data_IF_463946995152
#
_entry.id   IF_463946995152
#
_cell.length_a   1.000
_cell.length_b   1.000
_cell.length_c   1.000
_cell.angle_alpha   90.00
_cell.angle_beta   90.00
_cell.angle_gamma   90.00
#
_symmetry.space_group_name_H-M   'P 1'
#
loop_
_entity.id
_entity.type
_entity.pdbx_description
1 polymer ?
#
# COMPACT_ATOMS: atom_id res chain seq x y z
N UNK A 1 0.41 3.14 14.99
CA UNK A 1 -1.39 2.66 15.69
C UNK A 1 -1.03 2.87 17.30
N UNK A 2 0.01 1.80 18.04
CA UNK A 2 -0.07 1.87 19.87
C UNK A 2 0.09 3.03 20.23
N UNK A 3 1.27 3.99 19.24
CA UNK A 3 1.56 5.25 20.41
C UNK A 3 -0.16 6.47 20.16
N UNK A 4 -0.78 6.47 18.80
CA UNK A 4 -2.16 7.21 19.49
C UNK A 4 -3.25 6.47 19.85
N UNK A 5 -2.98 5.34 19.73
CA UNK A 5 -3.99 4.33 21.39
C UNK A 5 -3.43 4.88 22.75
N UNK A 6 -2.20 4.87 22.99
CA UNK A 6 -1.71 5.53 24.26
C UNK A 6 -2.26 6.78 24.45
N UNK A 7 -2.01 7.68 23.88
CA UNK A 7 -2.30 8.94 23.79
C UNK A 7 -3.79 8.77 24.19
N UNK A 8 -4.29 8.15 23.33
CA UNK A 8 -6.01 7.86 24.17
C UNK A 8 -6.15 7.33 24.65
N UNK A 9 -5.15 6.85 26.18
CA UNK A 9 -5.62 6.30 26.93
C UNK A 9 -6.01 4.64 27.45
N UNK A 10 -5.68 4.29 25.51
CA UNK A 10 -5.76 3.16 25.97
C UNK A 10 -4.76 1.98 26.11
N UNK A 11 -5.31 0.97 27.12
CA UNK A 11 -4.09 0.26 28.12
C UNK A 11 -3.94 -0.87 27.37
N UNK A 12 -4.49 -1.37 26.34
CA UNK A 12 -4.24 -2.14 25.46
C UNK A 12 -5.07 -3.70 26.09
N UNK A 13 -6.42 -3.56 26.48
CA UNK A 13 -7.03 -4.70 27.63
C UNK A 13 -8.03 -5.69 26.24
N UNK A 14 -7.87 -4.89 24.86
CA UNK A 14 -8.87 -5.71 23.90
C UNK A 14 -8.30 -6.86 23.31
N UNK A 15 -8.49 -7.86 23.57
CA UNK A 15 -8.59 -9.49 22.77
C UNK A 15 -9.07 -9.70 21.72
N UNK A 16 -8.22 -8.82 20.52
CA UNK A 16 -8.83 -9.09 19.56
C UNK A 16 -9.10 -10.54 18.66
N UNK A 17 -8.45 -11.44 19.14
CA UNK A 17 -8.82 -12.79 18.63
C UNK A 17 -9.93 -13.60 19.68
N UNK A 18 -10.22 -13.06 20.68
CA UNK A 18 -11.38 -13.72 21.52
C UNK A 18 -13.12 -13.24 20.73
N UNK A 19 -12.71 -11.64 20.89
CA UNK A 19 -13.63 -11.26 20.18
C UNK A 19 -13.90 -10.94 18.20
N UNK A 20 -13.59 -11.62 18.24
CA UNK A 20 -13.49 -12.00 16.54
C UNK A 20 -15.32 -12.32 16.13
N UNK A 21 -16.01 -11.31 15.30
CA UNK A 21 -17.37 -11.66 15.10
C UNK A 21 -18.11 -10.93 16.46
N UNK A 22 -17.59 -10.75 17.48
CA UNK A 22 -18.26 -10.43 18.51
C UNK A 22 -18.23 -8.18 18.96
N UNK A 23 -19.45 -8.16 19.26
CA UNK A 23 -19.40 -6.58 19.73
C UNK A 23 -18.42 -6.36 20.31
N UNK A 24 -17.59 -5.25 20.63
CA UNK A 24 -16.80 -4.61 21.72
C UNK A 24 -17.57 -4.04 22.79
N UNK A 25 -16.68 -4.50 24.00
CA UNK A 25 -17.48 -4.07 25.27
C UNK A 25 -17.49 -2.49 25.38
N UNK A 26 -15.98 -2.07 24.67
CA UNK A 26 -15.55 -0.48 25.00
C UNK A 26 -15.69 -0.20 23.49
N UNK A 27 -15.57 1.57 23.52
CA UNK A 27 -15.50 2.15 22.69
C UNK A 27 -13.84 2.23 21.71
N UNK A 28 -13.15 1.88 23.04
CA UNK A 28 -11.73 2.14 22.31
C UNK A 28 -11.31 1.51 21.32
N UNK A 29 -11.55 0.63 20.90
CA UNK A 29 -11.57 0.53 19.47
C UNK A 29 -11.62 1.66 18.38
N UNK A 30 -12.52 2.39 18.89
CA UNK A 30 -12.87 3.73 17.96
C UNK A 30 -11.75 4.65 17.50
N UNK A 31 -11.15 4.61 18.64
CA UNK A 31 -9.41 5.80 18.52
C UNK A 31 -8.44 4.64 17.92
N UNK A 32 -8.62 3.56 17.55
CA UNK A 32 -7.38 2.75 16.75
C UNK A 32 -7.64 2.56 15.63
N UNK A 33 -9.29 2.74 15.35
CA UNK A 33 -9.36 2.63 13.98
C UNK A 33 -9.64 3.97 13.39
N UNK A 34 -9.34 5.32 13.84
CA UNK A 34 -9.57 6.61 13.47
C UNK A 34 -8.14 7.15 13.11
N UNK A 35 -6.92 5.73 13.53
CA UNK A 35 -5.38 6.38 12.87
C UNK A 35 -5.24 5.96 11.56
N UNK A 36 -5.37 4.28 11.35
CA UNK A 36 -5.39 4.19 9.67
C UNK A 36 -6.50 5.27 8.96
N UNK A 37 -7.77 5.87 9.46
CA UNK A 37 -8.61 6.29 8.75
C UNK A 37 -7.99 7.90 8.65
N UNK A 38 -7.32 8.42 9.46
CA UNK A 38 -6.91 9.69 9.48
C UNK A 38 -5.70 9.77 8.29
N UNK A 39 -5.09 8.83 8.60
CA UNK A 39 -3.70 8.56 7.59
C UNK A 39 -4.08 8.88 6.23
N UNK A 40 -5.17 7.57 5.84
CA UNK A 40 -6.03 7.20 4.38
C UNK A 40 -6.64 8.46 3.51
N UNK A 41 -7.40 9.33 4.84
CA UNK A 41 -8.37 10.47 4.41
C UNK A 41 -7.25 11.49 3.42
N UNK A 42 -5.76 11.64 3.32
CA UNK A 42 -5.23 12.38 3.23
C UNK A 42 -4.82 11.32 1.46
N UNK A 43 -4.93 10.56 1.44
CA UNK A 43 -4.31 9.74 -0.11
C UNK A 43 -4.70 10.34 -0.99
N UNK A 44 -6.34 10.73 -1.31
CA UNK A 44 -6.87 11.83 -2.73
C UNK A 44 -5.72 12.76 -2.65
N UNK A 45 -5.65 13.83 -1.68
CA UNK A 45 -4.92 15.13 -1.79
C UNK A 45 -4.02 14.75 -2.30
N UNK A 46 -3.05 14.15 -1.54
CA UNK A 46 -1.69 13.53 -2.53
C UNK A 46 -1.43 12.91 -3.75
N UNK A 47 -2.23 12.33 -4.40
CA UNK A 47 -2.65 12.11 -5.63
C UNK A 47 -2.96 12.87 -6.31
N UNK A 48 -3.86 14.07 -6.10
CA UNK A 48 -4.16 15.15 -6.46
C UNK A 48 -2.41 15.81 -6.75
N UNK A 49 -2.07 16.43 -6.01
CA UNK A 49 -0.40 16.86 -5.63
C UNK A 49 0.24 15.90 -6.49
N UNK A 50 0.84 14.81 -6.40
CA UNK A 50 1.40 14.24 -7.83
C UNK A 50 1.22 14.70 -8.43
N UNK A 51 0.00 14.24 -9.52
CA UNK A 51 -0.63 14.80 -11.08
C UNK A 51 0.18 16.36 -11.10
N UNK A 52 -0.23 17.20 -9.85
CA UNK A 52 0.23 19.03 -10.34
C UNK A 52 1.36 18.57 -10.33
N UNK A 53 1.92 18.09 -9.10
CA UNK A 53 3.68 18.22 -9.57
C UNK A 53 4.09 18.04 -10.81
N UNK A 54 3.31 16.76 -11.50
CA UNK A 54 4.33 15.89 -12.71
C UNK A 54 3.76 16.96 -13.84
N UNK A 55 2.63 18.13 -13.73
CA UNK A 55 2.39 19.23 -14.94
C UNK A 55 1.25 18.60 -15.50
N UNK A 56 0.33 17.72 -15.16
CA UNK A 56 -0.85 16.96 -15.57
C UNK A 56 -2.39 18.25 -15.24
N UNK A 57 -3.13 18.37 -16.04
CA UNK A 57 -4.30 19.49 -15.62
C UNK A 57 -4.44 18.74 -14.54
N UNK A 58 -5.48 20.20 -13.96
CA UNK A 58 -6.33 20.66 -12.64
C UNK A 58 -6.92 19.14 -12.80
N UNK A 59 -7.79 19.26 -13.89
CA UNK A 59 -9.08 18.67 -13.77
C UNK A 59 -8.71 17.17 -14.34
N UNK A 60 -7.53 16.45 -15.10
CA UNK A 60 -7.07 15.45 -14.72
C UNK A 60 -6.56 14.44 -13.38
N UNK A 61 -6.00 15.87 -12.47
CA UNK A 61 -5.49 15.42 -10.92
C UNK A 61 -6.31 15.25 -10.45
N UNK A 62 -7.67 16.06 -10.76
CA UNK A 62 -8.73 15.66 -9.82
C UNK A 62 -9.35 14.69 -10.16
N UNK A 63 -9.47 13.87 -11.84
CA UNK A 63 -10.45 12.60 -11.56
C UNK A 63 -9.47 11.24 -11.07
N UNK A 64 -8.22 11.79 -11.13
CA UNK A 64 -7.28 10.80 -10.09
C UNK A 64 -7.21 10.54 -9.05
N UNK A 65 -7.96 11.82 -8.14
CA UNK A 65 -8.12 12.03 -7.00
C UNK A 65 -9.50 11.52 -6.20
N UNK A 66 -10.06 11.73 -7.26
CA UNK A 66 -11.86 11.06 -7.59
C UNK A 66 -11.55 9.73 -7.02
N UNK A 67 -11.03 9.44 -8.18
CA UNK A 67 -10.73 7.44 -8.52
C UNK A 67 -10.14 7.17 -7.35
N UNK A 68 -9.37 7.82 -6.11
CA UNK A 68 -9.18 7.41 -5.10
C UNK A 68 -9.66 7.46 -3.92
N UNK A 69 -10.66 8.64 -3.57
CA UNK A 69 -12.28 8.48 -2.55
C UNK A 69 -13.47 7.75 -3.14
N UNK A 70 -13.59 7.37 -4.47
CA UNK A 70 -14.73 6.46 -4.69
C UNK A 70 -14.27 5.01 -5.01
N UNK A 71 -12.97 4.42 -4.21
CA UNK A 71 -12.89 2.78 -4.38
C UNK A 71 -12.89 2.24 -3.19
N UNK A 72 -13.92 1.38 -3.27
CA UNK A 72 -14.27 0.81 -2.38
C UNK A 72 -13.59 -0.08 -1.65
N UNK A 73 -12.46 -0.94 -2.37
CA UNK A 73 -11.12 -1.53 -1.59
C UNK A 73 -10.33 -0.89 -0.67
N UNK A 74 -10.30 0.06 -1.49
CA UNK A 74 -9.05 1.62 -0.59
C UNK A 74 -10.11 1.54 1.04
N UNK A 75 -11.32 2.30 0.40
CA UNK A 75 -12.79 2.38 1.68
C UNK A 75 -12.35 1.35 2.75
N UNK A 76 -12.33 -0.06 2.15
CA UNK A 76 -12.31 -1.22 3.20
C UNK A 76 -10.95 -1.19 4.13
N UNK A 77 -9.88 -1.23 3.19
CA UNK A 77 -8.80 -1.48 4.24
C UNK A 77 -8.62 -0.08 5.17
N UNK A 78 -8.59 0.88 5.11
CA UNK A 78 -8.36 2.20 4.96
C UNK A 78 -9.55 2.01 6.70
N UNK A 79 -10.32 1.67 6.93
CA UNK A 79 -11.49 1.95 8.02
C UNK A 79 -11.29 1.08 9.51
N UNK A 80 -10.71 -0.09 8.93
CA UNK A 80 -10.36 -1.10 9.99
C UNK A 80 -9.13 -1.08 10.75
N UNK A 81 -8.81 -1.85 11.68
CA UNK A 81 -7.68 -1.75 12.07
C UNK A 81 -6.50 -2.19 11.20
N UNK A 82 -6.04 -1.50 9.97
CA UNK A 82 -4.88 -2.54 9.77
C UNK A 82 -4.10 -1.39 9.13
N UNK A 83 -3.41 -2.21 8.91
CA UNK A 83 -1.89 -1.70 8.73
C UNK A 83 -1.79 -0.97 7.15
N UNK A 84 -2.67 -1.38 6.36
CA UNK A 84 -2.71 -0.89 4.94
C UNK A 84 -3.42 0.41 5.23
N UNK A 85 -4.05 1.60 5.66
CA UNK A 85 -4.47 2.83 5.51
C UNK A 85 -3.21 3.77 5.59
N UNK A 86 -2.02 3.04 6.69
CA UNK A 86 -1.16 3.55 6.87
C UNK A 86 -0.03 3.74 5.59
N UNK A 87 -0.40 2.56 5.01
CA UNK A 87 0.95 1.95 3.70
C UNK A 87 0.34 2.73 2.85
N UNK A 88 -0.64 2.55 2.62
CA UNK A 88 -1.30 3.71 1.84
C UNK A 88 -1.19 5.29 1.34
N UNK A 89 -1.21 6.11 2.53
CA UNK A 89 -0.65 7.31 3.15
C UNK A 89 0.41 7.23 2.68
N UNK A 90 1.41 6.72 3.31
CA UNK A 90 2.84 6.94 3.02
C UNK A 90 3.39 6.81 1.59
N UNK A 91 2.53 5.55 0.77
CA UNK A 91 2.86 5.15 -0.67
C UNK A 91 2.75 6.90 -1.40
N UNK A 92 1.39 7.36 -0.96
CA UNK A 92 0.48 8.36 -1.95
C UNK A 92 1.82 9.56 -2.01
N UNK A 93 2.25 9.84 -0.17
CA UNK A 93 3.13 11.01 0.48
C UNK A 93 4.67 10.32 -0.43
N UNK A 94 5.14 9.36 -0.68
CA UNK A 94 6.41 9.18 -1.84
C UNK A 94 5.88 9.65 -2.85
N UNK A 95 4.90 9.09 -3.17
CA UNK A 95 5.03 9.79 -5.22
C UNK A 95 4.30 11.06 -5.09
N UNK A 96 4.12 11.78 -4.15
CA UNK A 96 3.78 13.21 -3.81
C UNK A 96 5.27 13.87 -4.04
N UNK A 97 6.12 13.34 -2.83
CA UNK A 97 7.52 13.93 -2.51
C UNK A 97 8.57 13.90 -3.80
N UNK A 98 8.37 12.78 -4.07
CA UNK A 98 9.23 11.90 -5.47
C UNK A 98 8.74 13.08 -6.55
N UNK A 99 7.31 12.79 -6.76
CA UNK A 99 7.24 13.76 -8.17
C UNK A 99 8.00 15.16 -8.23
N UNK A 100 7.16 16.20 -6.55
CA UNK A 100 8.20 17.25 -6.77
C UNK A 100 9.55 17.40 -6.89
N UNK A 101 10.19 16.25 -6.28
CA UNK A 101 11.65 16.38 -6.27
C UNK A 101 12.31 15.95 -7.57
N UNK A 102 11.22 15.62 -8.51
CA UNK A 102 11.73 15.38 -10.00
C UNK A 102 11.37 16.91 -10.50
N UNK A 103 11.11 17.63 -9.92
CA UNK A 103 10.76 19.18 -10.78
C UNK A 103 11.63 20.07 -10.47
N UNK A 104 12.54 19.71 -9.11
CA UNK A 104 13.58 20.72 -8.61
C UNK A 104 15.16 20.04 -9.64
N UNK A 105 15.81 21.58 -9.44
CA UNK A 105 17.11 21.65 -10.46
C UNK A 105 17.79 20.84 -9.47
N UNK A 106 18.62 19.76 -10.56
CA UNK A 106 19.10 18.55 -9.95
C UNK A 106 20.23 19.46 -8.89
N UNK A 107 20.90 18.71 -8.16
CA UNK A 107 22.29 19.28 -7.59
C UNK A 107 22.25 20.61 -6.71
N UNK A 108 21.09 21.08 -6.56
CA UNK A 108 21.00 22.08 -5.57
C UNK A 108 20.74 22.20 -4.38
N UNK A 109 20.83 22.72 -2.96
CA UNK A 109 20.52 22.56 -2.07
C UNK A 109 19.04 22.17 -1.79
N UNK A 110 18.36 23.07 -2.13
CA UNK A 110 16.83 22.43 -2.17
C UNK A 110 16.47 21.15 -2.31
N UNK A 111 17.01 20.38 -3.59
CA UNK A 111 16.68 19.19 -4.54
C UNK A 111 18.01 18.23 -3.32
N UNK A 112 18.82 18.39 -3.09
CA UNK A 112 19.27 17.57 -2.13
C UNK A 112 18.44 16.91 -0.96
N UNK A 113 17.68 17.87 -0.08
CA UNK A 113 16.58 18.28 0.98
C UNK A 113 15.68 17.27 0.63
N UNK A 114 15.38 17.41 -0.68
CA UNK A 114 13.72 16.68 -0.96
C UNK A 114 14.16 15.10 -1.70
N UNK A 115 15.30 15.05 -1.76
CA UNK A 115 15.94 13.67 -2.10
C UNK A 115 15.88 12.67 -0.86
N UNK A 116 16.61 13.31 0.35
CA UNK A 116 16.19 12.84 1.69
C UNK A 116 14.92 12.78 2.40
N UNK A 117 13.75 13.64 1.77
CA UNK A 117 12.79 13.65 2.13
C UNK A 117 11.94 12.17 1.34
N UNK A 118 12.45 12.62 -0.28
CA UNK A 118 11.90 11.14 -0.78
C UNK A 118 12.39 9.76 -0.14
N UNK A 119 13.44 9.86 0.00
CA UNK A 119 14.18 8.47 0.47
C UNK A 119 13.00 7.97 2.21
N UNK A 120 12.72 8.97 3.08
CA UNK A 120 12.62 8.96 4.65
C UNK A 120 11.03 8.36 4.50
N UNK A 121 10.24 8.84 3.17
CA UNK A 121 9.03 8.83 2.86
C UNK A 121 8.92 7.21 2.25
N UNK A 122 9.63 6.87 1.00
CA UNK A 122 9.92 5.51 0.73
C UNK A 122 10.01 4.69 1.87
N UNK A 123 11.06 4.79 3.10
CA UNK A 123 11.35 3.92 4.18
C UNK A 123 10.57 3.88 5.13
N UNK A 124 9.37 4.73 5.06
CA UNK A 124 8.00 4.76 6.37
C UNK A 124 7.00 3.89 5.36
N UNK A 125 7.25 3.85 4.09
CA UNK A 125 6.00 3.24 3.30
C UNK A 125 6.57 1.33 3.44
N UNK A 126 7.81 1.15 3.01
CA UNK A 126 8.16 -0.08 3.09
C UNK A 126 8.47 -0.72 4.27
N UNK A 127 8.19 -0.02 5.11
CA UNK A 127 8.23 -0.46 6.98
C UNK A 127 6.98 -0.62 7.47
N UNK A 128 5.96 -0.07 6.59
CA UNK A 128 4.66 -0.43 7.25
C UNK A 128 4.02 -1.85 6.57
N UNK A 129 4.64 -1.93 5.03
CA UNK A 129 4.54 -3.39 4.45
C UNK A 129 5.45 -3.84 3.27
N UNK A 130 6.25 -4.91 3.21
CA UNK A 130 7.32 -5.71 2.50
C UNK A 130 6.54 -5.67 1.37
N UNK A 131 4.93 -5.20 1.16
CA UNK A 131 4.57 -4.73 -0.48
C UNK A 131 4.57 -3.69 -1.32
N UNK A 132 4.98 -2.28 -0.34
CA UNK A 132 5.63 -1.53 -0.88
C UNK A 132 7.60 -1.17 -1.87
N UNK A 133 7.52 -2.35 -1.57
CA UNK A 133 9.49 -2.76 -2.27
C UNK A 133 9.16 -2.79 -3.08
N UNK A 134 7.94 -2.56 -4.24
CA UNK A 134 8.32 -2.35 -5.65
C UNK A 134 8.30 -0.77 -5.88
N UNK A 135 8.26 0.15 -4.95
CA UNK A 135 8.49 1.58 -5.01
C UNK A 135 9.76 1.65 -4.89
N UNK A 136 10.94 0.76 -4.46
CA UNK A 136 11.90 1.17 -4.87
C UNK A 136 12.47 0.88 -6.37
N UNK A 137 12.31 -0.29 -6.65
CA UNK A 137 12.37 -0.56 -8.31
C UNK A 137 11.75 1.04 -9.33
N UNK A 138 10.60 1.69 -8.92
CA UNK A 138 10.22 2.67 -9.61
C UNK A 138 10.93 3.69 -9.36
N UNK A 139 11.36 4.48 -7.70
CA UNK A 139 12.35 5.70 -7.68
C UNK A 139 13.42 5.00 -8.70
N UNK A 140 14.14 4.13 -8.13
CA UNK A 140 15.26 3.89 -9.50
C UNK A 140 15.20 4.09 -10.64
N UNK A 141 14.21 3.48 -11.23
CA UNK A 141 13.47 3.99 -12.85
C UNK A 141 13.44 5.31 -12.97
N UNK A 142 12.85 6.48 -12.08
CA UNK A 142 12.73 7.69 -12.17
C UNK A 142 14.15 8.16 -12.64
N UNK A 143 14.85 7.95 -11.33
CA UNK A 143 16.10 9.15 -11.22
C UNK A 143 17.08 8.05 -12.31
N UNK A 144 17.21 7.22 -12.68
CA UNK A 144 18.03 6.56 -14.18
C UNK A 144 17.53 7.27 -15.19
N UNK A 145 16.26 7.45 -15.50
CA UNK A 145 15.68 8.38 -16.66
C UNK A 145 15.83 9.75 -16.29
N UNK A 146 16.03 10.20 -15.13
CA UNK A 146 16.11 11.64 -15.11
C UNK A 146 17.56 11.97 -15.32
N UNK A 147 18.76 10.95 -15.11
CA UNK A 147 19.95 10.71 -15.39
C UNK A 147 20.62 11.40 -16.96
N UNK A 148 19.34 10.25 -17.10
CA UNK A 148 19.35 9.56 -19.09
C UNK A 148 19.14 11.31 -20.07
N UNK A 149 18.30 12.12 -19.78
CA UNK A 149 17.83 13.37 -19.86
C UNK A 149 18.70 14.29 -20.00
N UNK A 150 20.05 14.39 -19.19
CA UNK A 150 20.87 15.57 -19.25
C UNK A 150 22.20 14.66 -19.83
N UNK A 151 22.40 13.50 -19.61
CA UNK A 151 23.68 12.93 -19.88
C UNK A 151 23.33 11.61 -20.98
N UNK A 152 24.40 11.50 -21.97
CA UNK A 152 23.98 10.14 -22.49
C UNK A 152 24.30 8.56 -21.31
N UNK A 153 23.82 7.76 -21.94
CA UNK A 153 23.31 6.61 -21.57
C UNK A 153 25.18 6.12 -21.45
N UNK A 154 25.40 5.03 -19.82
CA UNK A 154 26.82 4.69 -20.00
C UNK A 154 28.16 5.52 -20.06
N UNK A 155 28.07 7.19 -20.10
CA UNK A 155 28.96 8.10 -19.51
C UNK A 155 29.52 7.62 -18.13
N UNK A 156 30.87 7.91 -17.69
CA UNK A 156 31.64 7.80 -16.36
C UNK A 156 30.73 8.65 -15.39
N UNK A 157 30.46 10.29 -15.70
CA UNK A 157 29.69 10.61 -15.10
C UNK A 157 28.03 10.25 -14.69
N UNK A 158 27.75 9.77 -15.99
CA UNK A 158 26.11 9.34 -15.58
C UNK A 158 26.15 8.34 -15.03
N UNK A 159 27.00 7.14 -14.64
CA UNK A 159 26.90 6.29 -13.58
C UNK A 159 27.14 6.66 -12.65
N UNK A 160 28.45 7.63 -12.12
CA UNK A 160 28.47 8.37 -10.90
C UNK A 160 27.36 8.68 -10.19
N UNK A 161 26.56 9.61 -11.04
CA UNK A 161 24.73 10.80 -11.00
C UNK A 161 23.90 8.95 -10.69
N UNK A 162 24.16 8.35 -11.03
CA UNK A 162 22.83 7.06 -10.77
C UNK A 162 23.32 6.88 -9.32
N UNK A 163 24.90 6.17 -9.42
CA UNK A 163 25.34 5.88 -8.50
C UNK A 163 24.85 6.62 -7.22
N UNK A 164 25.58 7.96 -6.90
CA UNK A 164 24.66 8.84 -5.94
C UNK A 164 23.32 8.99 -5.47
N UNK A 165 22.52 9.06 -6.94
CA UNK A 165 21.26 9.00 -6.43
C UNK A 165 20.44 7.64 -5.83
N UNK A 166 20.88 6.73 -6.41
CA UNK A 166 20.54 5.43 -5.60
C UNK A 166 21.05 5.27 -4.27
N UNK A 167 22.25 5.79 -3.88
CA UNK A 167 23.44 5.70 -2.49
C UNK A 167 22.28 6.36 -1.52
N UNK A 168 21.80 7.82 -2.29
CA UNK A 168 21.31 8.36 -1.01
C UNK A 168 19.14 7.63 -0.73
N UNK A 169 18.96 7.56 -1.84
CA UNK A 169 17.40 6.76 -1.78
C UNK A 169 17.64 5.33 -1.16
N UNK A 170 18.83 4.32 -1.67
CA UNK A 170 19.13 3.36 -0.25
C UNK A 170 19.40 3.60 0.85
N UNK A 171 20.14 4.53 0.69
CA UNK A 171 20.50 5.16 2.23
C UNK A 171 19.38 5.45 3.29
N UNK A 172 18.77 6.36 2.93
CA UNK A 172 17.70 6.67 3.38
C UNK A 172 16.75 5.95 3.91
N UNK A 173 15.86 5.17 2.73
CA UNK A 173 15.54 3.80 3.01
C UNK A 173 15.92 2.89 3.97
N UNK A 174 16.66 2.46 4.03
CA UNK A 174 17.81 1.72 4.94
C UNK A 174 17.66 2.14 6.37
N UNK A 175 18.37 3.46 6.51
CA UNK A 175 18.05 4.04 7.72
C UNK A 175 16.67 4.40 8.58
N UNK A 176 15.30 4.63 7.97
CA UNK A 176 14.28 4.45 8.43
C UNK A 176 13.75 3.11 8.65
N UNK A 177 14.22 2.07 7.89
CA UNK A 177 13.56 0.73 8.32
C UNK A 177 13.95 0.14 9.43
N UNK A 178 15.50 0.00 9.34
CA UNK A 178 16.39 -0.36 10.66
C UNK A 178 15.18 0.64 11.92
N UNK A 179 15.61 1.90 12.05
CA UNK A 179 14.90 2.66 13.24
C UNK A 179 13.44 2.55 13.49
N UNK A 180 12.80 1.98 12.74
CA UNK A 180 11.72 1.36 12.93
C UNK A 180 11.52 -0.04 13.98
N UNK A 181 12.52 -0.83 13.16
CA UNK A 181 13.10 -1.83 14.19
C UNK A 181 13.59 -1.48 15.38
N UNK A 182 14.66 -0.26 15.79
CA UNK A 182 15.18 -0.23 16.68
C UNK A 182 14.30 0.24 17.51
N UNK A 183 13.39 0.71 17.76
CA UNK A 183 12.01 1.38 18.20
C UNK A 183 11.24 0.27 18.52
N UNK A 184 11.09 -0.65 18.05
CA UNK A 184 10.05 -1.65 17.87
C UNK A 184 10.72 -2.55 18.84
N UNK A 185 12.39 -3.07 18.89
CA UNK A 185 12.59 -3.51 20.05
C UNK A 185 13.07 -2.88 21.73
N UNK A 186 13.11 -1.34 21.81
CA UNK A 186 13.05 -0.54 22.95
C UNK A 186 12.00 -0.45 23.07
N UNK A 187 10.80 -0.90 22.43
CA UNK A 187 9.26 -0.25 23.07
C UNK A 187 8.63 -1.61 23.84
N UNK A 188 9.28 -2.93 23.00
CA UNK A 188 8.57 -4.35 22.93
C UNK A 188 9.83 -5.15 24.28
N UNK A 189 10.19 -4.82 25.15
CA UNK A 189 11.22 -5.42 26.09
C UNK A 189 10.52 -7.01 26.45
N UNK A 190 9.27 -7.12 26.52
CA UNK A 190 8.62 -8.23 27.03
C UNK A 190 8.30 -9.62 26.71
N UNK A 191 8.46 -10.77 27.30
CA UNK A 191 8.66 -11.84 26.41
C UNK A 191 6.15 -12.38 26.27
N UNK A 192 6.11 -12.32 24.93
CA UNK A 192 4.71 -12.89 24.78
C UNK A 192 4.70 -14.31 24.37
N UNK A 193 3.42 -13.95 23.51
CA UNK A 193 2.70 -15.55 22.80
C UNK A 193 3.68 -15.38 21.22
N UNK A 194 4.61 -14.37 20.75
CA UNK A 194 5.40 -14.29 19.36
C UNK A 194 6.72 -14.69 20.16
N UNK A 195 7.23 -15.28 21.51
CA UNK A 195 8.49 -15.67 21.57
C UNK A 195 8.85 -16.11 20.88
N UNK A 196 8.25 -17.65 20.76
CA UNK A 196 8.67 -18.46 19.80
C UNK A 196 9.19 -18.26 18.52
N UNK A 197 9.53 -17.52 17.72
CA UNK A 197 9.24 -17.05 16.49
C UNK A 197 10.44 -16.21 16.48
N UNK A 198 11.42 -16.35 17.44
CA UNK A 198 12.36 -15.76 17.42
C UNK A 198 13.56 -16.35 18.19
N UNK A 199 14.70 -16.22 16.87
CA UNK A 199 15.81 -16.72 17.74
C UNK A 199 16.45 -16.99 19.66
N UNK A 200 17.14 -18.30 19.50
CA UNK A 200 17.36 -18.04 21.17
C UNK A 200 17.88 -17.19 21.78
N UNK A 201 19.06 -16.89 20.96
CA UNK A 201 20.01 -15.22 21.74
C UNK A 201 19.36 -14.28 21.59
N UNK A 202 18.19 -14.29 21.08
CA UNK A 202 17.31 -12.58 21.29
C UNK A 202 16.56 -12.91 22.22
N UNK A 203 15.35 -14.18 22.13
CA UNK A 203 14.81 -14.12 23.00
C UNK A 203 15.16 -14.14 24.92
N UNK A 204 16.85 -14.82 24.51
CA UNK A 204 17.27 -14.34 26.17
C UNK A 204 17.52 -13.11 26.75
N UNK A 205 17.08 -12.14 25.53
CA UNK A 205 17.25 -10.82 26.00
C UNK A 205 15.96 -10.70 26.54
N UNK A 206 14.48 -10.99 25.99
CA UNK A 206 13.56 -10.66 27.05
C UNK A 206 13.15 -10.66 28.31
N UNK A 207 12.49 -9.67 28.91
CA UNK A 207 11.94 -9.51 30.20
C UNK A 207 11.01 -10.01 30.72
N UNK A 208 10.59 -11.12 31.54
CA UNK A 208 9.15 -11.33 32.09
C UNK A 208 8.86 -10.11 33.03
N UNK A 209 7.90 -9.82 32.58
CA UNK A 209 6.52 -9.17 33.12
C UNK A 209 6.78 -9.31 34.58
N UNK A 210 6.46 -10.41 35.09
CA UNK A 210 6.08 -10.71 36.66
C UNK A 210 7.48 -10.89 37.68
N UNK A 211 8.92 -10.26 36.72
CA UNK A 211 10.06 -10.68 37.80
C UNK A 211 10.18 -9.44 38.22
N UNK A 212 11.33 -9.54 39.68
CA UNK A 212 12.24 -8.44 39.87
C UNK A 212 12.67 -7.30 39.39
N UNK A 213 12.63 -6.13 39.90
CA UNK A 213 12.84 -4.94 38.68
C UNK A 213 14.20 -4.44 37.99
N UNK A 214 15.61 -5.01 39.33
CA UNK A 214 16.88 -4.45 38.57
C UNK A 214 17.95 -5.26 38.17
N UNK A 215 17.67 -6.60 38.31
CA UNK A 215 18.84 -7.39 37.69
C UNK A 215 18.37 -7.60 36.05
N UNK A 216 16.52 -7.60 35.65
CA UNK A 216 16.54 -7.93 34.49
C UNK A 216 16.89 -6.67 33.27
N UNK A 217 17.07 -5.52 33.13
CA UNK A 217 17.36 -4.90 32.52
C UNK A 217 19.08 -5.01 31.99
N UNK A 218 19.72 -5.84 32.54
CA UNK A 218 21.32 -5.86 31.97
C UNK A 218 21.06 -7.34 31.29
N UNK A 219 20.18 -7.93 31.09
CA UNK A 219 19.73 -8.88 29.84
C UNK A 219 19.83 -8.08 28.48
N UNK A 220 19.14 -7.19 28.49
CA UNK A 220 18.99 -6.39 27.41
C UNK A 220 20.12 -5.37 26.67
N UNK A 221 21.38 -5.68 27.04
CA UNK A 221 22.60 -5.06 27.00
C UNK A 221 23.37 -6.12 26.30
N UNK A 222 23.15 -7.45 26.38
CA UNK A 222 23.77 -8.53 26.29
C UNK A 222 23.81 -8.64 24.86
N UNK A 223 24.78 -9.49 24.38
CA UNK A 223 24.40 -9.80 23.12
C UNK A 223 23.57 -10.47 22.26
N UNK A 224 22.98 -10.08 21.24
CA UNK A 224 23.38 -9.64 19.81
C UNK A 224 22.51 -8.12 20.40
N UNK A 225 23.70 -7.40 19.29
CA UNK A 225 23.38 -5.54 19.33
C UNK A 225 22.00 -5.30 18.88
N UNK A 226 21.24 -4.59 18.96
CA UNK A 226 20.25 -3.64 17.99
C UNK A 226 20.21 -3.82 16.76
N UNK A 227 21.61 -3.94 16.30
CA UNK A 227 21.39 -3.71 14.31
C UNK A 227 21.52 -5.09 14.12
N UNK A 228 22.05 -6.12 14.79
CA UNK A 228 22.18 -7.46 14.36
C UNK A 228 20.57 -8.19 14.59
N UNK A 229 19.83 -7.62 15.36
CA UNK A 229 18.51 -8.02 15.68
C UNK A 229 17.66 -7.92 14.84
N UNK A 230 17.59 -6.57 14.36
CA UNK A 230 16.97 -5.52 13.23
C UNK A 230 17.41 -6.54 11.68
N UNK A 231 18.54 -6.99 11.66
CA UNK A 231 18.63 -7.86 10.30
C UNK A 231 18.47 -8.88 10.73
N UNK A 232 18.67 -9.81 11.60
CA UNK A 232 18.33 -11.45 11.92
C UNK A 232 16.59 -11.34 12.11
N UNK A 233 15.97 -10.61 12.20
CA UNK A 233 14.75 -10.32 12.25
C UNK A 233 13.42 -10.26 11.19
N UNK A 234 14.23 -9.37 10.87
CA UNK A 234 14.05 -8.78 9.26
C UNK A 234 13.95 -10.11 8.12
N UNK A 235 15.01 -10.43 8.18
CA UNK A 235 15.55 -12.08 7.25
C UNK A 235 14.48 -13.24 7.81
N UNK A 236 14.15 -13.41 9.24
CA UNK A 236 13.30 -14.64 9.67
C UNK A 236 11.72 -14.26 9.12
N UNK A 237 11.49 -13.00 9.44
CA UNK A 237 10.05 -12.35 8.99
C UNK A 237 9.94 -12.62 7.58
N UNK A 238 11.00 -12.34 6.92
CA UNK A 238 10.48 -12.05 5.13
C UNK A 238 10.73 -13.83 4.86
N UNK A 239 11.51 -14.99 5.88
CA UNK A 239 11.86 -16.18 4.98
C UNK A 239 10.10 -16.81 5.76
N UNK A 240 9.55 -16.18 6.97
CA UNK A 240 8.87 -16.99 7.28
C UNK A 240 7.64 -16.55 6.74
N UNK A 241 7.38 -15.52 5.94
CA UNK A 241 5.86 -15.06 5.28
C UNK A 241 6.11 -15.73 3.85
N UNK A 242 7.05 -16.15 3.19
CA UNK A 242 7.34 -16.71 2.32
C UNK A 242 6.65 -18.27 2.24
N UNK A 243 6.62 -18.83 3.70
CA UNK A 243 5.89 -20.39 4.54
C UNK A 243 4.50 -20.35 4.35
N UNK A 244 3.72 -19.10 4.22
CA UNK A 244 2.94 -19.36 4.67
C UNK A 244 2.14 -19.87 3.15
N UNK A 245 1.53 -21.11 3.20
CA UNK A 245 1.34 -21.78 1.87
C UNK A 245 -0.14 -22.54 1.90
N UNK A 246 -0.85 -22.31 3.38
CA UNK A 246 -2.12 -22.93 3.73
C UNK A 246 -2.98 -21.65 2.61
N UNK A 247 -3.90 -23.27 2.14
CA UNK A 247 -5.08 -22.47 1.46
C UNK A 247 -6.09 -21.82 2.58
N UNK A 248 -6.64 -20.65 2.12
CA UNK A 248 -7.45 -19.74 2.98
C UNK A 248 -8.46 -19.30 1.87
N UNK A 249 -10.00 -19.60 2.28
CA UNK A 249 -11.02 -19.43 1.06
C UNK A 249 -11.66 -18.20 0.63
N UNK A 250 -10.41 -16.95 0.97
CA UNK A 250 -10.72 -15.66 0.55
C UNK A 250 -9.10 -15.18 -0.05
N UNK A 251 -8.66 -15.74 -0.54
CA UNK A 251 -6.99 -16.07 -1.08
C UNK A 251 -7.68 -15.97 -2.27
N UNK A 252 -7.02 -14.97 -3.42
CA UNK A 252 -6.99 -14.61 -4.84
C UNK A 252 -5.72 -14.23 -5.05
N UNK A 253 -5.89 -14.33 -6.46
CA UNK A 253 -4.57 -14.30 -7.49
C UNK A 253 -4.42 -13.11 -8.63
N UNK A 254 -3.25 -12.97 -8.80
CA UNK A 254 -2.77 -11.73 -8.75
C UNK A 254 -3.44 -11.51 -10.54
N UNK A 255 -3.63 -12.71 -11.15
CA UNK A 255 -4.11 -12.42 -12.95
C UNK A 255 -5.37 -12.18 -12.71
N UNK A 256 -6.60 -12.00 -11.47
CA UNK A 256 -7.74 -12.06 -11.33
C UNK A 256 -7.60 -10.51 -11.06
N UNK A 257 -6.81 -9.63 -10.16
CA UNK A 257 -6.87 -8.70 -9.83
C UNK A 257 -7.36 -7.35 -10.27
N UNK A 258 -6.78 -6.93 -11.77
CA UNK A 258 -7.41 -6.35 -12.44
C UNK A 258 -9.01 -6.28 -12.97
N UNK A 259 -9.27 -7.41 -13.16
CA UNK A 259 -10.92 -7.42 -13.74
C UNK A 259 -11.59 -7.82 -12.48
N UNK A 260 -11.24 -7.59 -11.56
CA UNK A 260 -11.95 -8.43 -10.46
C UNK A 260 -12.50 -9.48 -10.60
N UNK A 261 -11.95 -11.01 -11.35
CA UNK A 261 -12.28 -11.85 -11.08
C UNK A 261 -12.06 -12.84 -10.58
N UNK A 262 -11.85 -12.98 -9.36
CA UNK A 262 -11.66 -13.57 -8.03
C UNK A 262 -12.30 -13.28 -6.89
N UNK A 263 -12.03 -13.88 -5.57
CA UNK A 263 -12.93 -13.49 -4.60
C UNK A 263 -12.52 -12.75 -4.12
N UNK A 264 -13.51 -11.98 -3.50
CA UNK A 264 -13.38 -10.85 -2.54
C UNK A 264 -12.50 -11.16 -1.19
N UNK A 265 -12.31 -10.07 -0.23
CA UNK A 265 -11.62 -10.52 1.22
C UNK A 265 -13.00 -10.85 2.24
N UNK A 266 -13.94 -11.28 2.85
CA UNK A 266 -14.27 -11.02 4.06
C UNK A 266 -13.74 -10.63 4.87
N UNK A 267 -13.90 -9.66 5.97
CA UNK A 267 -13.98 -9.41 6.90
C UNK A 267 -14.94 -9.32 7.85
N UNK A 268 -16.41 -9.43 7.93
CA UNK A 268 -17.25 -9.84 8.98
C UNK A 268 -18.61 -9.87 8.18
N UNK A 269 -19.33 -10.70 9.05
CA UNK A 269 -20.77 -10.97 8.47
C UNK A 269 -21.26 -11.29 9.99
N UNK A 270 -22.83 -10.63 10.03
CA UNK A 270 -23.72 -11.07 10.78
C UNK A 270 -24.84 -10.88 10.52
N UNK A 271 -25.65 -11.73 10.43
CA UNK A 271 -27.05 -12.33 9.71
C UNK A 271 -27.55 -11.66 8.21
N UNK A 272 -28.13 -10.54 7.81
CA UNK A 272 -28.46 -9.86 6.31
C UNK A 272 -27.11 -9.26 6.50
N UNK A 273 -26.10 -8.40 7.04
CA UNK A 273 -25.06 -7.53 7.28
C UNK A 273 -23.87 -8.32 7.22
N UNK A 274 -23.21 -7.66 5.53
CA UNK A 274 -21.40 -8.40 5.94
C UNK A 274 -20.31 -6.94 5.43
N UNK A 275 -19.01 -7.70 5.40
CA UNK A 275 -18.55 -6.40 4.99
C UNK A 275 -17.33 -7.18 4.42
N UNK A 276 -17.20 -6.68 3.29
CA UNK A 276 -16.58 -7.22 1.67
C UNK A 276 -15.71 -6.43 1.31
N UNK A 277 -14.10 -6.62 1.79
CA UNK A 277 -13.55 -6.14 0.63
C UNK A 277 -13.27 -6.40 -0.88
N UNK A 278 -14.18 -5.41 -1.43
CA UNK A 278 -14.69 -5.46 -3.22
C UNK A 278 -14.36 -4.17 -3.67
N UNK A 279 -13.07 -4.31 -4.99
CA UNK A 279 -12.96 -2.94 -5.89
C UNK A 279 -14.00 -2.51 -6.57
N UNK A 280 -14.53 -0.76 -6.92
CA UNK A 280 -15.13 -0.54 -7.16
C UNK A 280 -15.17 -0.84 -9.04
N UNK A 281 -15.80 -1.75 -9.49
CA UNK A 281 -15.64 -2.30 -11.07
C UNK A 281 -15.07 -1.00 -12.27
N UNK A 282 -15.81 -0.34 -12.27
CA UNK A 282 -15.82 0.95 -12.83
C UNK A 282 -14.40 1.62 -12.90
N UNK A 283 -13.87 1.77 -11.88
CA UNK A 283 -12.12 2.35 -11.52
C UNK A 283 -11.36 1.47 -11.96
N UNK A 284 -12.16 -0.05 -11.80
CA UNK A 284 -10.41 -1.31 -12.03
C UNK A 284 -10.26 -1.00 -13.66
N UNK A 285 -11.58 -1.03 -13.75
CA UNK A 285 -12.07 -1.43 -15.71
C UNK A 285 -11.03 -0.05 -16.44
N UNK A 286 -11.91 1.30 -15.90
CA UNK A 286 -10.92 2.36 -16.59
C UNK A 286 -9.88 2.45 -16.66
N UNK A 287 -9.18 2.31 -15.31
CA UNK A 287 -8.07 2.79 -14.55
C UNK A 287 -6.85 1.94 -15.74
N UNK A 288 -7.32 0.30 -15.68
CA UNK A 288 -6.43 -1.29 -16.62
C UNK A 288 -6.47 -0.57 -18.03
N UNK A 289 -7.96 0.33 -18.58
CA UNK A 289 -8.04 0.06 -19.91
C UNK A 289 -7.45 1.84 -20.33
N UNK A 290 -7.19 2.57 -19.09
CA UNK A 290 -6.78 3.77 -19.59
C UNK A 290 -5.13 3.82 -19.57
N UNK A 291 -4.42 2.77 -18.43
CA UNK A 291 -3.49 2.46 -19.07
C UNK A 291 -3.20 1.91 -20.07
N UNK A 292 -3.50 1.36 -20.78
CA UNK A 292 -3.28 0.65 -22.01
C UNK A 292 -3.11 1.50 -23.09
N UNK A 293 -4.86 2.15 -23.39
CA UNK A 293 -5.05 3.14 -24.22
C UNK A 293 -3.50 4.25 -23.60
N UNK A 294 -3.10 4.75 -22.89
CA UNK A 294 -2.09 5.36 -22.58
C UNK A 294 -0.55 5.40 -23.50
N UNK A 295 -0.60 4.04 -23.52
CA UNK A 295 0.47 3.69 -24.39
C UNK A 295 0.34 4.21 -26.14
N UNK A 296 -0.60 4.83 -26.60
CA UNK A 296 -0.62 5.11 -28.01
C UNK A 296 -0.60 6.45 -28.48
N UNK A 297 -0.36 6.96 -27.19
CA UNK A 297 0.08 8.30 -27.31
C UNK A 297 1.73 8.92 -27.14
N UNK A 298 2.37 7.73 -27.85
CA UNK A 298 4.02 8.09 -28.36
C UNK A 298 3.95 9.61 -28.16
N UNK A 299 3.05 10.68 -29.56
CA UNK A 299 4.09 11.92 -28.98
C UNK A 299 3.64 13.05 -28.67
N UNK A 300 2.77 12.22 -27.55
CA UNK A 300 2.21 13.33 -26.55
C UNK A 300 3.04 14.24 -25.24
N UNK A 301 3.51 15.42 -25.35
CA UNK A 301 4.20 15.83 -24.85
C UNK A 301 4.67 15.27 -23.32
N UNK A 302 3.56 15.15 -22.70
CA UNK A 302 3.52 14.30 -21.04
C UNK A 302 3.95 12.80 -21.33
N UNK A 303 4.25 12.32 -22.32
CA UNK A 303 3.52 10.77 -22.60
C UNK A 303 5.15 10.01 -21.76
N UNK A 304 6.06 10.70 -21.77
CA UNK A 304 7.17 10.11 -20.44
C UNK A 304 7.02 10.19 -19.39
N UNK A 305 6.39 10.58 -18.54
CA UNK A 305 5.77 10.53 -17.63
C UNK A 305 4.50 10.00 -17.23
N UNK A 306 3.71 10.02 -17.98
CA UNK A 306 2.38 8.88 -17.82
C UNK A 306 3.34 7.43 -18.38
N UNK A 307 4.49 7.13 -19.02
CA UNK A 307 5.17 6.04 -18.82
C UNK A 307 5.79 5.41 -17.41
N UNK A 308 6.27 6.63 -16.88
CA UNK A 308 6.71 6.33 -15.25
C UNK A 308 5.62 6.22 -14.25
N UNK A 309 4.55 6.26 -14.92
CA UNK A 309 3.38 5.49 -13.97
C UNK A 309 2.95 3.88 -14.49
N UNK A 310 3.18 4.15 -15.15
CA UNK A 310 2.90 2.58 -16.13
C UNK A 310 3.90 1.61 -15.44
N UNK A 311 5.39 2.04 -15.53
CA UNK A 311 6.42 1.54 -14.32
C UNK A 311 6.43 1.21 -13.16
N UNK A 312 5.29 1.91 -12.66
CA UNK A 312 4.83 1.88 -11.20
C UNK A 312 4.20 1.22 -11.26
N UNK A 313 2.96 0.76 -11.95
CA UNK A 313 1.88 0.41 -11.96
C UNK A 313 2.70 -1.37 -11.80
N UNK A 314 3.54 -1.88 -13.42
CA UNK A 314 4.34 -2.74 -12.90
C UNK A 314 5.23 -3.18 -12.08
N UNK A 315 6.03 -2.73 -11.64
CA UNK A 315 6.61 -3.54 -10.52
C UNK A 315 6.09 -3.14 -9.24
N UNK A 316 4.77 -2.61 -9.15
CA UNK A 316 4.04 -2.91 -7.88
C UNK A 316 2.73 -4.21 -8.38
N UNK A 317 2.76 -4.60 -9.67
CA UNK A 317 2.12 -5.52 -9.40
C UNK A 317 2.25 -7.19 -10.16
N UNK A 318 3.47 -6.91 -10.85
CA UNK A 318 4.43 -8.42 -11.25
C UNK A 318 4.69 -9.35 -10.40
N UNK A 319 5.86 -8.47 -9.26
CA UNK A 319 6.45 -9.55 -8.01
C UNK A 319 4.98 -9.87 -7.79
N UNK A 320 4.09 -9.93 -7.57
CA UNK A 320 3.14 -10.77 -6.75
C UNK A 320 3.04 -12.05 -7.89
N UNK A 321 3.14 -11.91 -9.06
CA UNK A 321 3.22 -13.76 -9.74
C UNK A 321 4.13 -14.81 -9.34
N UNK A 322 5.63 -13.76 -8.92
CA UNK A 322 6.29 -14.81 -8.20
C UNK A 322 6.25 -14.91 -6.79
N UNK A 323 4.87 -14.97 -6.36
CA UNK A 323 4.97 -14.93 -4.65
C UNK A 323 4.47 -16.61 -4.15
N UNK A 324 5.23 -17.68 -3.61
CA UNK A 324 4.47 -18.77 -3.73
C UNK A 324 3.59 -18.92 -2.43
N UNK A 325 3.13 -17.49 -2.18
CA UNK A 325 2.10 -17.89 -0.88
C UNK A 325 0.47 -17.34 -1.00
N UNK A 326 -0.38 -17.40 -0.03
CA UNK A 326 -2.01 -17.24 -0.34
C UNK A 326 -1.68 -15.43 -0.50
N UNK A 327 -2.09 -15.14 -1.56
CA UNK A 327 -2.41 -13.39 -1.69
C UNK A 327 -3.77 -12.85 -1.42
N UNK A 328 -3.85 -11.85 -1.82
CA UNK A 328 -5.39 -11.47 -2.03
C UNK A 328 -5.71 -9.75 -2.00
N UNK A 329 -6.76 -9.71 -2.89
CA UNK A 329 -7.45 -8.57 -3.76
C UNK A 329 -6.60 -7.29 -3.14
N UNK A 330 -6.48 -7.15 -1.39
CA UNK A 330 -5.89 -5.70 -1.12
C UNK A 330 -4.34 -5.44 -1.25
N UNK A 331 -3.90 -6.23 -1.98
CA UNK A 331 -1.90 -6.23 -2.67
C UNK A 331 -1.99 -5.50 -3.54
N UNK A 332 -3.48 -5.77 -4.76
CA UNK A 332 -3.37 -4.82 -5.46
C UNK A 332 -3.01 -3.25 -5.54
N UNK A 333 -3.93 -2.75 -3.75
CA UNK A 333 -4.02 -1.43 -3.84
C UNK A 333 -3.26 -0.42 -3.67
N UNK A 334 -2.02 -0.64 -3.96
CA UNK A 334 -0.52 0.42 -4.85
C UNK A 334 -0.44 0.08 -5.89
N UNK A 335 -0.67 -0.97 -6.64
CA UNK A 335 -0.88 -1.11 -8.21
C UNK A 335 -2.51 -0.10 -8.81
N UNK A 336 -3.25 -0.37 -8.36
CA UNK A 336 -4.66 0.56 -8.22
C UNK A 336 -4.56 1.95 -8.41
N UNK A 337 -3.61 2.59 -6.83
CA UNK A 337 -3.41 4.19 -7.19
C UNK A 337 -2.61 4.47 -8.38
N UNK A 338 -1.54 3.48 -8.76
CA UNK A 338 -1.40 3.48 -10.16
C UNK A 338 -1.80 4.21 -11.37
N UNK A 339 -3.14 3.31 -11.49
CA UNK A 339 -3.96 2.96 -12.43
C UNK A 339 -5.10 4.03 -12.33
N UNK A 340 -5.01 5.03 -10.49
CA UNK A 340 -5.96 6.42 -11.11
C UNK A 340 -5.03 7.47 -11.23
N UNK A 341 -3.78 7.40 -10.86
CA UNK A 341 -3.28 8.83 -11.49
C UNK A 341 -2.65 7.99 -13.45
N UNK A 342 -2.81 6.95 -14.00
CA UNK A 342 -3.18 6.23 -15.21
C UNK A 342 -4.44 7.27 -16.13
N UNK A 343 -5.32 7.09 -15.40
CA UNK A 343 -6.63 7.73 -15.81
C UNK A 343 -6.66 9.57 -15.95
N UNK A 344 -5.99 9.97 -14.89
CA UNK A 344 -6.34 11.50 -15.18
C UNK A 344 -4.98 11.78 -16.26
N UNK A 345 -3.87 10.68 -16.55
CA UNK A 345 -2.62 10.82 -17.35
C UNK A 345 -3.67 11.04 -18.66
N UNK A 346 -4.36 9.39 -19.13
CA UNK A 346 -5.02 8.97 -20.55
C UNK A 346 -5.76 10.47 -20.94
N UNK A 347 -6.69 10.97 -19.83
CA UNK A 347 -7.62 12.11 -20.01
C UNK A 347 -6.33 13.06 -20.53
N UNK A 348 -5.70 13.48 -20.06
CA UNK A 348 -4.55 14.55 -20.69
C UNK A 348 -4.12 14.20 -21.99
N UNK A 349 -3.54 13.54 -22.23
CA UNK A 349 -2.85 12.82 -23.41
C UNK A 349 -3.74 12.31 -24.32
N UNK A 350 -5.56 12.25 -24.59
CA UNK A 350 -6.28 11.73 -25.57
C UNK A 350 -7.20 12.88 -25.61
N UNK A 351 -7.33 13.89 -24.94
CA UNK A 351 -8.44 14.14 -25.23
C UNK A 351 -8.25 15.65 -24.99
N UNK A 352 -8.49 17.05 -26.00
CA UNK A 352 -9.04 18.11 -26.22
C UNK A 352 -9.50 18.57 -24.83
N UNK A 353 -9.90 19.94 -23.87
CA UNK A 353 -9.96 20.14 -23.23
C UNK A 353 -11.94 20.10 -22.81
N UNK A 354 -12.31 20.50 -23.84
CA UNK A 354 -13.99 20.01 -23.58
C UNK A 354 -14.48 18.29 -23.58
N UNK A 355 -13.34 17.59 -24.64
CA UNK A 355 -14.05 16.33 -24.47
C UNK A 355 -13.40 15.44 -23.47
N UNK A 356 -12.34 15.97 -22.92
CA UNK A 356 -12.00 15.68 -21.58
C UNK A 356 -12.40 15.85 -20.44
N UNK A 357 -13.53 16.76 -20.36
CA UNK A 357 -14.17 17.82 -19.44
C UNK A 357 -15.33 16.31 -19.59
N UNK A 358 -16.01 16.09 -20.57
CA UNK A 358 -16.99 15.43 -21.14
C UNK A 358 -16.96 13.95 -20.36
N UNK A 359 -15.89 12.99 -20.63
CA UNK A 359 -15.35 11.63 -20.67
C UNK A 359 -14.85 11.65 -19.07
N UNK A 360 -14.18 12.72 -18.19
CA UNK A 360 -13.78 12.76 -17.48
C UNK A 360 -14.74 12.59 -16.27
N UNK A 361 -16.17 13.49 -16.66
CA UNK A 361 -17.54 13.70 -15.84
C UNK A 361 -18.00 12.48 -15.41
N UNK A 362 -18.18 11.60 -17.02
CA UNK A 362 -18.81 10.44 -17.20
C UNK A 362 -17.93 9.38 -16.00
N UNK A 363 -16.59 9.67 -16.53
CA UNK A 363 -15.56 8.37 -15.41
C UNK A 363 -16.09 8.57 -14.35
N UNK A 364 -15.95 9.75 -13.73
CA UNK A 364 -16.41 10.37 -12.00
C UNK A 364 -17.87 9.87 -11.78
N UNK A 365 -18.93 9.93 -12.72
CA UNK A 365 -20.00 9.50 -12.69
C UNK A 365 -19.96 7.81 -12.13
N UNK A 366 -19.27 7.22 -13.53
CA UNK A 366 -19.69 5.70 -13.02
C UNK A 366 -18.70 5.32 -12.04
N UNK A 367 -17.98 6.00 -11.45
CA UNK A 367 -16.93 6.06 -10.52
C UNK A 367 -18.26 6.02 -8.59
N UNK A 368 -18.97 7.09 -9.01
CA UNK A 368 -19.98 7.56 -8.06
C UNK A 368 -20.57 6.39 -7.72
N UNK A 369 -21.18 5.97 -8.90
CA UNK A 369 -22.32 4.85 -9.58
C UNK A 369 -21.86 3.61 -8.72
N UNK A 370 -20.92 3.35 -9.24
CA UNK A 370 -19.85 2.23 -8.58
C UNK A 370 -19.55 2.43 -7.28
N UNK A 371 -19.34 3.07 -6.88
CA UNK A 371 -19.22 3.55 -4.77
C UNK A 371 -21.07 3.24 -4.35
N UNK A 372 -22.05 3.96 -5.08
CA UNK A 372 -23.05 3.69 -3.90
C UNK A 372 -23.56 2.52 -4.37
N UNK A 373 -23.25 1.48 -5.50
CA UNK A 373 -23.09 0.22 -5.51
C UNK A 373 -22.84 -0.65 -4.44
N UNK A 374 -21.67 -0.59 -4.41
CA UNK A 374 -20.40 -1.16 -2.98
C UNK A 374 -20.31 -1.11 -1.99
N UNK A 375 -20.56 0.51 -1.67
CA UNK A 375 -20.32 0.94 -0.37
C UNK A 375 -20.92 0.40 0.56
N UNK A 376 -22.36 -0.38 0.41
CA UNK A 376 -22.67 -1.00 1.52
C UNK A 376 -21.74 -2.30 2.25
N UNK A 377 -21.00 -3.31 1.10
CA UNK A 377 -20.13 -4.05 1.83
C UNK A 377 -18.89 -3.83 2.06
N UNK A 378 -18.23 -2.06 1.77
CA UNK A 378 -17.30 -1.36 2.82
C UNK A 378 -18.06 -1.14 4.42
N UNK A 379 -19.35 -0.17 4.36
CA UNK A 379 -20.08 0.16 5.43
C UNK A 379 -20.45 -0.71 6.74
N UNK A 380 -20.60 -2.10 5.92
CA UNK A 380 -21.83 -2.91 7.06
C UNK A 380 -22.86 -2.76 6.78
N UNK A 381 -23.68 -1.56 6.11
CA UNK A 381 -25.15 -1.35 5.86
C UNK A 381 -25.91 -2.19 5.35
N UNK A 382 -27.32 -2.40 5.09
CA UNK A 382 -27.86 -3.09 4.52
C UNK A 382 -27.61 -3.24 2.93
N UNK A 383 -27.23 -4.58 2.48
CA UNK A 383 -27.46 -4.77 0.94
C UNK A 383 -27.93 -4.24 0.06
N UNK A 384 -27.87 -3.45 -0.98
CA UNK A 384 -28.88 -3.72 -2.43
C UNK A 384 -28.55 -5.55 -2.71
N UNK A 385 -29.88 -5.76 -3.34
CA UNK A 385 -30.29 -7.33 -4.40
C UNK A 385 -29.05 -7.80 -4.78
N UNK A 386 -28.61 -8.98 -4.33
CA UNK A 386 -27.09 -9.44 -4.35
C UNK A 386 -27.72 -10.06 -6.45
N UNK A 387 -28.72 -10.10 -6.77
CA UNK A 387 -28.73 -10.47 -8.36
C UNK A 387 -28.21 -8.76 -8.93
N UNK A 388 -28.11 -7.08 -8.23
CA UNK A 388 -27.83 -6.30 -8.78
C UNK A 388 -26.49 -6.27 -8.56
N UNK A 389 -25.89 -6.28 -6.99
CA UNK A 389 -24.63 -6.04 -6.71
C UNK A 389 -24.00 -7.31 -6.94
N UNK A 390 -24.01 -8.27 -6.88
CA UNK A 390 -22.83 -9.36 -7.54
C UNK A 390 -22.79 -9.78 -9.11
N UNK A 391 -22.24 -9.34 -9.40
CA UNK A 391 -22.08 -9.73 -11.34
C UNK A 391 -21.34 -10.83 -11.49
N UNK A 392 -20.58 -11.36 -10.36
CA UNK A 392 -20.25 -12.93 -10.81
C UNK A 392 -19.84 -13.87 -9.60
N UNK A 393 -20.35 -15.06 -9.88
CA UNK A 393 -20.15 -15.71 -8.86
C UNK A 393 -18.97 -16.10 -8.32
N UNK A 394 -18.01 -15.63 -8.80
CA UNK A 394 -16.48 -15.71 -8.51
C UNK A 394 -16.34 -14.52 -7.30
N UNK A 395 -16.86 -13.52 -7.38
CA UNK A 395 -16.50 -13.03 -6.25
C UNK A 395 -17.00 -13.92 -4.59
N UNK A 396 -17.52 -14.59 -4.56
CA UNK A 396 -18.07 -14.90 -3.50
C UNK A 396 -17.41 -16.67 -3.47
N UNK A 397 -17.77 -17.39 -4.77
CA UNK A 397 -17.02 -18.53 -4.32
C UNK A 397 -15.39 -18.74 -4.87
N UNK A 398 -14.75 -17.69 -5.38
CA UNK A 398 -13.64 -17.60 -6.27
C UNK A 398 -13.71 -18.60 -7.49
N UNK A 399 -12.73 -18.04 -8.54
CA UNK A 399 -12.45 -19.01 -9.50
C UNK A 399 -12.53 -20.34 -9.93
N UNK A 400 -12.53 -21.24 -10.95
CA UNK A 400 -12.80 -22.36 -10.70
C UNK A 400 -11.70 -22.83 -10.35
N UNK A 401 -10.31 -22.78 -10.42
CA UNK A 401 -9.39 -23.19 -9.59
C UNK A 401 -8.78 -23.07 -7.87
N UNK A 402 -9.70 -21.48 -7.75
CA UNK A 402 -9.89 -21.36 -6.04
C UNK A 402 -10.84 -22.38 -5.79
N UNK A 403 -12.28 -22.87 -6.30
CA UNK A 403 -12.83 -24.04 -6.18
C UNK A 403 -12.39 -25.38 -6.11
N UNK A 404 -11.48 -25.43 -6.91
CA UNK A 404 -10.60 -27.21 -6.75
C UNK A 404 -9.74 -26.86 -5.64
N UNK A 405 -9.13 -25.99 -5.15
CA UNK A 405 -7.92 -25.55 -4.44
C UNK A 405 -8.75 -26.10 -3.12
N UNK A 406 -10.30 -25.56 -2.92
CA UNK A 406 -10.58 -25.54 -1.96
C UNK A 406 -11.13 -26.65 -1.43
N UNK A 407 -11.77 -27.36 -2.37
CA UNK A 407 -12.24 -29.01 -2.50
C UNK A 407 -10.87 -29.83 -1.85
N UNK A 408 -9.69 -29.64 -2.26
CA UNK A 408 -8.97 -30.33 -1.66
C UNK A 408 -8.09 -30.31 -0.28
N UNK A 409 -8.32 -28.89 -0.20
CA UNK A 409 -7.88 -28.88 0.97
C UNK A 409 -8.59 -28.42 2.62
N UNK A 410 -10.46 -29.07 2.20
CA UNK A 410 -11.19 -29.32 3.17
C UNK A 410 -11.25 -31.46 3.46
#
# INVERSE_FOLDING_TARGET
MAYIAKLGEYDGEIDFEKLYGNQYDRPDFVIIRMVPALFSSLCSPLIYLTMRFVSFSKFASFVSAFFIIFDTSLLTEQRFILSDGMLHFFTCLFLAVSSYTSQLKAYSARWDRFMIYTAITLGFACSCKNTAWGLCFYIAFIEINNTFRYRKALDPDSIFDVIYRGCHHLGGFIAVYLLTFFVHFIVLPYNGQGTGYIPDMMRRQLVNKNAEPAQLWAKRLRYPELFFRSVTLAVNMHIGNMGITQFHPYQSRPGGWPFLTDCWVAFWGKGDSEVNCMGNVFIYYIGFFSMVLSLLFVKSFNYRTSLNFVVGYLFSYLPFFLIPRSVYLYHYLIPLMFLCCLTGTFLDLAFPPKIKGIVGAAFCLLALFGFYLWSPFSYGTPHFDQEISVWTDNWIYGDKYHRELSKKNR
#
